data_IF_737764829779
#
_entry.id   IF_737764829779
#
_cell.length_a   1.000
_cell.length_b   1.000
_cell.length_c   1.000
_cell.angle_alpha   90.00
_cell.angle_beta   90.00
_cell.angle_gamma   90.00
#
_symmetry.space_group_name_H-M   'P 1'
#
loop_
_entity.id
_entity.type
_entity.pdbx_description
1 polymer ?
#
# COMPACT_ATOMS: atom_id res chain seq x y z
N UNK A 1 8.65 -13.05 -19.74
CA UNK A 1 8.61 -12.80 -18.11
C UNK A 1 9.28 -12.73 -17.49
N UNK A 2 9.61 -11.69 -16.08
CA UNK A 2 11.10 -10.99 -15.55
C UNK A 2 11.28 -12.12 -14.03
N UNK A 3 12.19 -13.18 -14.43
CA UNK A 3 12.57 -14.30 -13.75
C UNK A 3 12.63 -13.85 -12.24
N UNK A 4 13.46 -12.61 -11.54
CA UNK A 4 13.52 -12.40 -9.89
C UNK A 4 12.05 -12.08 -9.86
N UNK A 5 10.99 -11.17 -10.64
CA UNK A 5 10.16 -10.98 -9.87
C UNK A 5 9.12 -12.15 -9.84
N UNK A 6 9.12 -13.05 -10.81
CA UNK A 6 8.52 -14.59 -11.04
C UNK A 6 9.09 -15.86 -9.49
N UNK A 7 10.49 -15.43 -9.49
CA UNK A 7 10.71 -16.21 -8.12
C UNK A 7 10.47 -15.37 -6.87
N UNK A 8 10.55 -14.09 -6.62
CA UNK A 8 9.86 -13.33 -5.25
C UNK A 8 8.79 -13.81 -5.14
N UNK A 9 7.89 -13.96 -5.91
CA UNK A 9 6.52 -14.83 -5.74
C UNK A 9 6.31 -15.83 -5.65
N UNK A 10 7.09 -16.90 -6.29
CA UNK A 10 6.99 -18.22 -6.12
C UNK A 10 7.34 -18.28 -4.55
N UNK A 11 8.70 -17.90 -4.14
CA UNK A 11 8.67 -17.85 -2.85
C UNK A 11 7.64 -17.10 -1.49
N UNK A 12 7.36 -16.32 -1.88
CA UNK A 12 6.14 -15.65 -1.58
C UNK A 12 4.70 -16.18 -1.07
N UNK A 13 4.67 -16.84 -2.21
CA UNK A 13 3.54 -18.19 -2.22
C UNK A 13 4.04 -19.30 -1.01
N UNK A 14 4.79 -19.24 -1.19
CA UNK A 14 5.40 -20.81 -0.21
C UNK A 14 5.61 -20.42 1.40
N UNK A 15 5.78 -19.20 1.71
CA UNK A 15 5.45 -18.61 2.63
C UNK A 15 4.48 -18.51 3.10
N UNK A 16 3.56 -17.69 2.92
CA UNK A 16 2.08 -17.97 2.43
C UNK A 16 1.34 -19.12 3.26
N UNK A 17 1.74 -19.96 2.36
CA UNK A 17 1.05 -21.30 2.55
C UNK A 17 1.59 -21.69 3.77
N UNK A 18 2.77 -21.83 4.56
CA UNK A 18 3.41 -22.14 5.73
C UNK A 18 2.51 -21.28 6.79
N UNK A 19 2.40 -20.68 6.25
CA UNK A 19 1.76 -19.43 7.59
C UNK A 19 -0.05 -20.04 7.72
N UNK A 20 -0.07 -20.23 6.60
CA UNK A 20 -1.61 -21.24 6.18
C UNK A 20 -2.68 -20.41 6.26
N UNK A 21 -2.05 -18.75 5.29
CA UNK A 21 -3.03 -18.09 4.51
C UNK A 21 -4.18 -18.22 3.86
N UNK A 22 -5.31 -18.00 3.45
CA UNK A 22 -6.24 -18.36 2.45
C UNK A 22 -6.33 -16.59 2.02
N UNK A 23 -6.47 -17.20 0.50
CA UNK A 23 -6.56 -15.52 -0.38
C UNK A 23 -8.28 -15.72 -0.87
N UNK A 24 -8.96 -14.77 -0.90
CA UNK A 24 -10.39 -14.90 -1.28
C UNK A 24 -9.65 -13.43 -2.22
N UNK A 25 -9.83 -13.54 -3.80
CA UNK A 25 -9.39 -12.46 -4.40
C UNK A 25 -10.71 -12.06 -5.60
N UNK A 26 -11.41 -11.42 -5.76
CA UNK A 26 -12.48 -11.12 -6.36
C UNK A 26 -12.04 -9.60 -7.53
N UNK A 27 -12.83 -9.65 -8.63
CA UNK A 27 -12.65 -8.36 -9.49
C UNK A 27 -11.25 -8.23 -10.00
N UNK A 28 -10.79 -9.37 -10.53
CA UNK A 28 -9.26 -9.50 -11.36
C UNK A 28 -9.23 -9.07 -12.72
N UNK A 29 -10.75 -9.51 -12.91
CA UNK A 29 -10.78 -8.74 -14.76
C UNK A 29 -10.79 -7.39 -14.53
N UNK A 30 -10.71 -6.62 -13.54
CA UNK A 30 -11.02 -5.12 -13.84
C UNK A 30 -9.48 -4.65 -13.79
N UNK A 31 -8.50 -5.81 -13.37
CA UNK A 31 -7.20 -5.62 -14.09
C UNK A 31 -6.83 -5.51 -15.35
N UNK A 32 -6.43 -4.18 -15.95
CA UNK A 32 -6.29 -3.86 -17.06
C UNK A 32 -4.95 -4.95 -18.08
N UNK A 33 -5.43 -5.80 -18.49
CA UNK A 33 -4.80 -7.12 -19.20
C UNK A 33 -3.70 -6.26 -20.24
N UNK A 34 -3.91 -4.82 -20.80
CA UNK A 34 -2.80 -4.40 -21.28
C UNK A 34 -2.83 -2.66 -21.15
N UNK A 35 -1.58 -2.23 -21.86
CA UNK A 35 -1.43 -0.39 -20.99
C UNK A 35 -1.87 -0.17 -19.74
N UNK A 36 -1.16 0.75 -19.79
CA UNK A 36 -0.71 1.36 -17.92
C UNK A 36 -2.24 1.71 -17.20
N UNK A 37 -1.60 1.44 -15.56
CA UNK A 37 -2.55 2.03 -14.80
C UNK A 37 -2.31 1.90 -13.21
N UNK A 38 -3.05 3.01 -12.75
CA UNK A 38 -2.37 3.34 -11.38
C UNK A 38 -3.38 2.45 -10.66
N UNK A 39 -2.40 1.21 -9.75
CA UNK A 39 -3.14 0.74 -9.27
C UNK A 39 -3.04 1.46 -7.79
N UNK A 40 -4.15 2.08 -7.09
CA UNK A 40 -4.70 2.68 -5.56
C UNK A 40 -4.80 1.29 -4.49
N UNK A 41 -3.99 1.65 -3.92
CA UNK A 41 -4.42 0.33 -2.81
C UNK A 41 -4.22 0.77 -1.09
N UNK A 42 -5.44 0.69 -0.17
CA UNK A 42 -5.31 0.96 0.68
C UNK A 42 -3.89 0.21 1.59
N UNK A 43 -3.58 0.82 2.77
CA UNK A 43 -2.62 0.26 3.63
C UNK A 43 -2.77 0.25 5.00
N UNK A 44 -2.97 -1.12 5.17
CA UNK A 44 -3.34 -1.52 6.92
C UNK A 44 -2.33 -2.70 7.46
N UNK A 45 -1.44 -2.98 6.22
CA UNK A 45 -0.11 -3.68 6.91
C UNK A 45 0.97 -4.27 6.04
N UNK A 46 2.05 -4.36 6.26
CA UNK A 46 3.83 -3.98 5.65
C UNK A 46 3.84 -5.40 4.19
N UNK A 47 2.92 -6.02 4.34
CA UNK A 47 3.03 -7.15 3.58
C UNK A 47 1.64 -7.19 2.35
N UNK A 48 0.94 -5.96 2.43
CA UNK A 48 -0.15 -5.75 1.68
C UNK A 48 0.92 -5.17 -0.17
N UNK A 49 1.33 -4.83 -0.76
CA UNK A 49 2.55 -4.78 -1.73
C UNK A 49 2.63 -6.45 -2.15
N UNK A 50 2.76 -7.68 -1.66
CA UNK A 50 2.39 -8.82 -1.73
C UNK A 50 1.39 -9.18 -2.24
N UNK A 51 0.70 -8.59 -1.84
CA UNK A 51 -1.03 -9.04 -1.59
C UNK A 51 -1.40 -8.68 -2.59
N UNK A 52 -1.35 -7.53 -2.66
CA UNK A 52 -1.77 -6.71 -4.06
C UNK A 52 -1.19 -7.49 -5.85
N UNK A 53 0.11 -7.84 -5.11
CA UNK A 53 0.83 -8.36 -6.55
C UNK A 53 0.00 -9.61 -6.84
N UNK A 54 0.08 -10.44 -6.11
CA UNK A 54 -1.14 -11.71 -6.36
C UNK A 54 -2.73 -11.47 -7.03
N UNK A 55 -3.36 -10.66 -6.63
CA UNK A 55 -4.66 -10.25 -7.34
C UNK A 55 -3.65 -10.03 -9.30
N UNK A 56 -2.86 -8.70 -9.51
CA UNK A 56 -2.24 -8.27 -10.74
C UNK A 56 -2.14 -9.86 -11.59
N UNK A 57 -1.71 -10.56 -10.52
CA UNK A 57 -0.66 -11.92 -11.39
C UNK A 57 -1.94 -12.57 -12.04
N UNK A 58 -3.24 -12.66 -11.49
CA UNK A 58 -4.56 -13.49 -11.92
C UNK A 58 -4.75 -12.54 -13.85
N UNK A 59 -4.42 -11.36 -14.38
CA UNK A 59 -4.33 -10.62 -15.24
C UNK A 59 -3.12 -11.11 -15.83
N UNK A 60 -2.04 -12.04 -15.51
CA UNK A 60 -0.53 -11.89 -16.02
C UNK A 60 0.16 -10.74 -16.08
N UNK A 61 -0.30 -9.88 -15.07
CA UNK A 61 0.24 -8.10 -14.69
C UNK A 61 1.23 -8.66 -13.74
N UNK A 62 2.12 -7.42 -13.70
CA UNK A 62 2.86 -7.06 -12.27
C UNK A 62 2.87 -5.75 -12.35
N UNK A 63 2.92 -5.61 -10.99
CA UNK A 63 2.44 -4.10 -10.26
C UNK A 63 4.05 -3.64 -9.76
N UNK A 64 4.55 -2.57 -10.58
CA UNK A 64 5.67 -1.77 -9.98
C UNK A 64 5.15 -0.62 -9.13
N UNK A 65 5.71 -0.65 -8.00
CA UNK A 65 5.62 -0.38 -6.29
C UNK A 65 6.48 0.80 -6.15
N UNK A 66 5.55 1.96 -5.97
CA UNK A 66 6.54 3.26 -4.72
C UNK A 66 6.66 2.86 -3.74
N UNK A 67 7.74 2.53 -3.53
CA UNK A 67 8.35 2.28 -1.98
C UNK A 67 9.19 3.73 -1.54
N UNK A 68 9.59 3.47 -0.22
CA UNK A 68 10.80 4.18 0.37
C UNK A 68 12.06 3.84 -0.37
N UNK A 69 12.62 5.05 -0.84
CA UNK A 69 14.43 4.55 -0.87
C UNK A 69 14.89 4.01 0.12
N UNK A 70 15.16 4.10 1.14
CA UNK A 70 15.25 3.28 2.41
C UNK A 70 15.59 1.72 2.10
N UNK A 71 14.76 1.34 1.29
CA UNK A 71 14.30 -0.17 1.05
C UNK A 71 14.97 -0.78 -0.06
N UNK A 72 15.12 -0.03 -1.12
CA UNK A 72 16.45 -0.34 -1.75
C UNK A 72 18.37 -0.13 -1.42
N UNK A 73 18.15 0.77 -0.24
CA UNK A 73 19.70 0.93 -0.16
C UNK A 73 19.80 -0.23 0.79
N UNK A 74 18.66 -1.14 1.27
CA UNK A 74 19.06 -2.29 2.53
C UNK A 74 19.96 -3.40 1.78
N UNK A 75 20.91 -4.31 2.35
CA UNK A 75 21.34 -5.08 1.67
C UNK A 75 20.57 -5.99 0.79
N UNK A 76 20.02 -6.55 1.27
CA UNK A 76 18.98 -7.96 0.80
C UNK A 76 17.96 -7.69 0.34
N UNK A 77 16.59 -6.23 0.31
CA UNK A 77 15.93 -5.92 -0.13
C UNK A 77 15.98 -5.85 -1.46
N UNK A 78 17.27 -4.50 -1.26
CA UNK A 78 17.64 -3.38 -2.68
C UNK A 78 17.84 -3.95 -3.81
N UNK A 79 18.65 -5.35 -4.16
CA UNK A 79 18.43 -6.21 -5.12
C UNK A 79 17.28 -6.83 -5.81
N UNK A 80 16.12 -7.11 -4.81
CA UNK A 80 15.28 -7.88 -4.96
C UNK A 80 14.14 -6.32 -5.40
N UNK A 81 14.23 -5.62 -5.02
CA UNK A 81 13.37 -4.33 -5.27
C UNK A 81 13.67 -3.96 -6.89
N UNK A 82 15.19 -3.45 -7.19
CA UNK A 82 15.68 -3.14 -8.31
C UNK A 82 15.31 -4.52 -9.41
N UNK A 83 15.51 -5.41 -9.18
CA UNK A 83 15.13 -6.75 -9.93
C UNK A 83 13.67 -6.89 -10.13
N UNK A 84 12.87 -6.44 -9.33
CA UNK A 84 11.45 -6.23 -9.90
C UNK A 84 11.07 -4.81 -10.24
N UNK A 85 11.77 -4.31 -10.40
CA UNK A 85 11.52 -2.81 -11.27
C UNK A 85 10.88 -1.53 -10.96
N UNK A 86 10.52 -2.27 -9.10
CA UNK A 86 10.13 -1.15 -8.09
C UNK A 86 10.41 0.20 -8.58
N UNK A 87 9.95 1.42 -8.12
CA UNK A 87 10.41 2.70 -8.15
C UNK A 87 10.76 3.48 -6.83
N UNK A 88 12.23 3.75 -6.55
CA UNK A 88 12.37 4.19 -5.21
C UNK A 88 11.79 5.35 -5.31
N UNK A 89 10.64 6.19 -3.98
CA UNK A 89 10.70 7.90 -3.66
C UNK A 89 11.34 7.95 -2.49
N UNK A 90 12.05 9.18 -3.08
CA UNK A 90 12.92 9.83 -1.68
C UNK A 90 11.88 10.84 -1.51
N UNK A 91 11.69 10.77 -0.49
CA UNK A 91 10.60 12.15 -0.06
C UNK A 91 11.34 13.42 0.25
N UNK A 92 12.17 13.42 -0.34
CA UNK A 92 12.98 14.73 0.36
C UNK A 92 12.98 15.48 -1.50
N UNK A 93 13.19 14.49 -2.60
CA UNK A 93 13.07 14.66 -3.94
C UNK A 93 12.27 13.98 -4.78
N UNK A 94 11.06 14.44 -4.20
CA UNK A 94 10.04 13.55 -4.75
C UNK A 94 9.80 13.36 -6.59
N UNK A 95 10.13 14.87 -7.14
CA UNK A 95 10.01 15.02 -8.33
C UNK A 95 10.68 13.54 -8.95
N UNK A 96 11.86 12.86 -9.03
CA UNK A 96 11.95 12.01 -9.95
C UNK A 96 11.93 10.42 -9.94
N UNK A 97 10.78 9.97 -9.11
CA UNK A 97 9.92 8.98 -8.56
C UNK A 97 8.63 9.32 -9.59
N UNK A 98 7.91 10.44 -9.17
CA UNK A 98 6.88 10.98 -10.17
C UNK A 98 7.38 10.93 -11.59
N UNK A 99 8.18 11.32 -11.89
CA UNK A 99 8.45 11.43 -13.62
C UNK A 99 8.41 10.35 -13.64
N UNK A 100 9.48 8.66 -13.26
CA UNK A 100 9.93 7.71 -13.52
C UNK A 100 8.34 6.95 -13.75
N UNK A 101 7.23 7.53 -12.87
CA UNK A 101 6.41 6.69 -12.46
C UNK A 101 5.31 6.65 -13.96
N UNK A 102 5.15 8.05 -13.91
CA UNK A 102 4.31 8.17 -15.48
C UNK A 102 5.16 8.18 -16.83
N UNK A 103 6.02 7.57 -16.75
CA UNK A 103 7.20 7.46 -17.64
C UNK A 103 6.99 5.69 -18.06
N UNK A 104 6.81 5.01 -17.06
CA UNK A 104 6.60 3.58 -16.40
C UNK A 104 5.03 3.09 -16.68
N UNK A 105 4.50 4.09 -16.76
CA UNK A 105 2.52 4.03 -16.73
C UNK A 105 2.54 4.72 -18.15
N UNK A 106 3.14 4.97 -19.25
CA UNK A 106 2.93 5.63 -20.45
C UNK A 106 3.60 4.03 -21.53
N UNK A 107 4.44 3.35 -21.03
CA UNK A 107 5.17 2.52 -21.31
C UNK A 107 4.54 1.67 -21.25
N UNK A 108 2.68 1.15 -20.55
CA UNK A 108 1.72 0.14 -20.24
C UNK A 108 2.18 -0.21 -19.00
N UNK A 109 2.99 -0.25 -18.14
CA UNK A 109 3.34 -0.76 -16.99
C UNK A 109 2.08 -0.78 -15.71
N UNK A 110 1.65 -1.62 -14.99
CA UNK A 110 0.92 -1.19 -14.03
C UNK A 110 1.96 -0.58 -13.11
N UNK A 111 1.92 0.66 -12.09
CA UNK A 111 2.04 1.38 -11.30
C UNK A 111 1.32 1.47 -9.70
N UNK A 112 1.54 0.27 -8.67
CA UNK A 112 1.39 1.15 -7.46
C UNK A 112 1.75 1.82 -6.74
N UNK A 113 0.72 2.45 -5.98
CA UNK A 113 0.52 3.67 -4.60
C UNK A 113 -0.41 2.98 -3.57
N UNK A 114 0.04 3.48 -2.45
CA UNK A 114 -0.32 3.68 -1.40
C UNK A 114 -0.59 4.78 -0.80
N UNK A 115 -2.06 5.80 -1.31
CA UNK A 115 -2.21 7.13 -1.38
C UNK A 115 -1.81 7.61 -0.16
N UNK A 116 -2.29 6.76 1.08
CA UNK A 116 -2.29 7.19 2.52
C UNK A 116 -0.85 7.32 3.13
N UNK A 117 -0.29 7.50 2.60
CA UNK A 117 1.84 7.59 2.74
C UNK A 117 1.77 6.42 3.97
N UNK A 118 1.62 6.40 4.65
CA UNK A 118 1.63 5.41 5.73
C UNK A 118 0.94 4.42 5.85
N UNK A 119 1.18 3.16 6.90
CA UNK A 119 0.03 2.68 7.54
C UNK A 119 -0.75 2.73 8.27
N UNK A 120 -2.06 3.01 7.85
CA UNK A 120 -3.34 2.95 8.71
C UNK A 120 -3.41 2.01 10.00
N UNK A 121 -3.14 3.09 11.26
CA UNK A 121 -3.86 2.36 12.57
C UNK A 121 -4.89 2.03 13.29
N UNK A 122 -5.57 2.81 12.25
CA UNK A 122 -6.95 2.74 12.53
C UNK A 122 -7.83 2.13 11.96
N UNK A 123 -7.24 1.14 11.02
CA UNK A 123 -8.07 0.40 9.67
C UNK A 123 -8.61 0.77 9.01
N UNK A 124 -8.95 1.94 8.77
CA UNK A 124 -9.71 2.95 8.41
C UNK A 124 -8.91 3.91 7.20
N UNK A 125 -9.28 3.77 6.04
CA UNK A 125 -8.73 4.85 4.73
C UNK A 125 -8.52 6.14 5.50
N UNK A 126 -7.46 6.27 5.49
CA UNK A 126 -6.56 7.69 6.06
C UNK A 126 -7.05 9.19 4.29
N UNK A 127 -6.95 10.08 4.75
CA UNK A 127 -6.73 11.45 3.80
C UNK A 127 -5.73 11.00 2.63
N UNK A 128 -6.07 10.46 1.58
CA UNK A 128 -5.34 10.47 0.18
C UNK A 128 -4.59 11.59 -0.51
N UNK A 129 -3.36 11.23 -0.51
CA UNK A 129 -2.61 12.20 -1.29
C UNK A 129 -2.98 12.18 -2.84
N UNK A 130 -2.84 13.29 -3.55
CA UNK A 130 -3.43 13.86 -4.73
C UNK A 130 -2.19 12.71 -5.81
N UNK A 131 -1.44 12.17 -5.40
CA UNK A 131 0.08 11.61 -6.61
C UNK A 131 -1.14 10.76 -7.52
N UNK A 132 -1.48 9.71 -6.86
CA UNK A 132 -2.58 8.71 -7.80
C UNK A 132 -3.07 9.56 -9.15
N UNK A 133 -3.84 10.43 -8.55
CA UNK A 133 -5.03 11.27 -9.97
C UNK A 133 -3.98 11.75 -11.00
N UNK A 134 -3.14 12.44 -10.31
CA UNK A 134 -2.16 13.45 -10.56
C UNK A 134 -1.52 12.44 -12.05
N UNK A 135 -0.38 11.24 -11.28
CA UNK A 135 -0.04 10.25 -12.67
C UNK A 135 -0.92 9.85 -13.41
N UNK A 136 -2.45 9.42 -12.98
CA UNK A 136 -3.41 8.96 -14.06
C UNK A 136 -3.61 9.74 -14.90
N UNK A 137 -4.01 10.85 -14.81
CA UNK A 137 -4.07 11.68 -15.91
C UNK A 137 -2.90 12.00 -16.51
N UNK A 138 -1.98 12.50 -16.35
CA UNK A 138 -0.73 13.07 -16.54
C UNK A 138 -0.36 11.83 -17.54
N UNK A 139 -0.46 10.61 -17.54
CA UNK A 139 -0.22 9.29 -18.42
C UNK A 139 -1.06 9.07 -19.39
N UNK A 140 -2.65 9.61 -19.19
CA UNK A 140 -3.94 9.37 -19.95
C UNK A 140 -4.34 7.84 -19.67
N UNK A 141 -3.82 7.02 -18.36
CA UNK A 141 -4.25 5.93 -17.66
C UNK A 141 -5.91 5.67 -16.58
N UNK A 142 -6.07 4.64 -16.60
CA UNK A 142 -7.26 4.54 -15.43
C UNK A 142 -6.17 4.62 -13.80
N UNK A 143 -7.28 4.89 -12.94
CA UNK A 143 -7.08 4.35 -11.36
C UNK A 143 -7.43 3.16 -11.88
N UNK A 144 -7.11 2.12 -10.50
CA UNK A 144 -7.57 0.92 -10.70
C UNK A 144 -7.65 0.97 -8.90
N UNK A 145 -8.94 0.85 -8.33
CA UNK A 145 -8.90 0.95 -6.82
C UNK A 145 -8.70 -1.26 -6.60
N UNK A 146 -7.90 -1.03 -5.42
CA UNK A 146 -7.65 -2.27 -4.95
C UNK A 146 -7.74 -2.43 -3.69
N UNK A 147 -8.68 -3.03 -2.53
CA UNK A 147 -8.87 -3.23 -1.06
C UNK A 147 -8.26 -4.43 -0.90
N UNK A 148 -7.17 -4.44 0.30
CA UNK A 148 -7.01 -5.68 1.20
C UNK A 148 -7.26 -5.50 2.35
N UNK A 149 -7.74 -6.53 2.84
CA UNK A 149 -8.26 -7.10 4.15
C UNK A 149 -7.90 -8.04 4.91
N UNK A 150 -7.44 -7.99 6.23
CA UNK A 150 -7.04 -9.57 7.36
C UNK A 150 -5.07 -8.71 6.96
N UNK A 151 -4.41 -8.00 6.26
CA UNK A 151 -3.43 -8.21 6.13
C UNK A 151 -2.80 -7.50 7.33
N UNK A 152 -3.68 -6.57 8.26
CA UNK A 152 -3.60 -6.03 9.54
C UNK A 152 -3.27 -6.97 10.50
N UNK A 153 -3.77 -7.98 10.65
CA UNK A 153 -3.54 -9.30 11.52
C UNK A 153 -2.18 -10.31 11.36
N UNK A 154 -1.72 -9.99 10.31
CA UNK A 154 -0.45 -10.89 10.11
C UNK A 154 0.86 -9.68 10.46
N UNK A 155 0.95 -8.46 10.36
CA UNK A 155 1.91 -7.78 10.59
C UNK A 155 1.55 -6.43 10.24
N UNK A 156 1.48 -5.22 11.12
CA UNK A 156 1.03 -3.96 10.82
C UNK A 156 1.67 -3.04 12.17
N UNK A 157 1.57 -2.00 11.48
CA UNK A 157 2.31 -0.95 12.42
C UNK A 157 1.46 -1.08 14.02
N UNK A 158 2.26 -0.85 15.43
CA UNK A 158 1.80 -0.63 16.95
C UNK A 158 2.02 -2.42 17.38
N UNK A 159 1.84 -3.25 16.81
CA UNK A 159 1.45 -4.06 16.54
C UNK A 159 2.60 -4.96 16.43
N UNK A 160 2.83 -6.41 17.30
CA UNK A 160 3.69 -7.57 17.06
C UNK A 160 3.50 -8.62 15.81
N UNK A 161 4.92 -8.45 15.26
CA UNK A 161 4.36 -9.70 14.15
C UNK A 161 3.93 -10.83 14.10
N UNK A 162 3.05 -11.25 13.54
CA UNK A 162 2.35 -12.79 13.42
C UNK A 162 3.02 -13.13 12.27
N UNK A 163 4.18 -13.79 12.53
CA UNK A 163 4.33 -14.35 10.86
C UNK A 163 5.23 -15.80 10.84
N UNK A 164 4.61 -16.36 11.89
CA UNK A 164 4.07 -18.05 12.20
C UNK A 164 2.62 -18.19 11.21
N UNK A 165 2.86 -19.81 11.71
CA UNK A 165 1.42 -20.22 11.18
C UNK A 165 -0.16 -19.31 11.59
N UNK A 166 -0.56 -18.28 11.35
CA UNK A 166 -1.22 -17.29 11.72
C UNK A 166 -3.25 -17.71 10.92
N UNK A 167 -3.12 -18.82 9.94
CA UNK A 167 -3.99 -19.47 8.92
C UNK A 167 -5.09 -17.50 8.93
N UNK A 168 -4.78 -16.57 8.84
CA UNK A 168 -5.73 -15.69 8.63
C UNK A 168 -5.92 -15.38 7.25
N UNK A 169 -7.36 -15.34 6.60
CA UNK A 169 -7.92 -15.21 5.66
C UNK A 169 -7.57 -13.68 5.16
N UNK A 170 -6.94 -13.65 3.95
CA UNK A 170 -6.89 -12.71 3.14
C UNK A 170 -7.81 -12.29 2.37
N UNK A 171 -8.17 -10.94 2.48
CA UNK A 171 -9.20 -10.64 1.05
C UNK A 171 -8.67 -9.53 0.53
N UNK A 172 -8.86 -9.51 -0.84
CA UNK A 172 -8.50 -9.02 -1.62
C UNK A 172 -10.04 -8.48 -2.78
N UNK A 173 -10.15 -7.14 -3.24
CA UNK A 173 -11.22 -6.76 -4.17
C UNK A 173 -10.39 -5.95 -4.73
N UNK A 174 -10.49 -5.93 -6.27
CA UNK A 174 -10.51 -4.83 -7.32
C UNK A 174 -11.71 -5.04 -7.82
N UNK A 175 -12.04 -3.08 -7.83
CA UNK A 175 -12.79 -2.13 -8.32
C UNK A 175 -12.87 -1.99 -9.47
N UNK A 176 -13.98 -1.50 -10.54
CA UNK A 176 -13.44 -1.00 -11.20
C UNK A 176 -12.77 -0.06 -11.38
N UNK A 177 -11.86 0.15 -12.72
CA UNK A 177 -11.39 1.18 -13.54
C UNK A 177 -11.84 2.75 -13.66
N UNK A 178 -11.30 3.66 -12.65
CA UNK A 178 -11.61 5.02 -12.43
C UNK A 178 -10.38 5.80 -13.64
N UNK A 179 -11.29 6.51 -15.12
CA UNK A 179 -10.38 7.61 -15.54
C UNK A 179 -10.77 8.64 -14.90
N UNK A 180 -9.88 9.35 -15.05
CA UNK A 180 -10.06 11.05 -14.46
C UNK A 180 -10.09 11.75 -15.99
N UNK A 181 -11.60 12.38 -15.77
CA UNK A 181 -12.55 13.01 -17.30
C UNK A 181 -12.06 14.44 -17.04
N UNK A 182 -11.98 14.73 -18.62
CA UNK A 182 -11.75 16.14 -18.79
C UNK A 182 -11.79 17.12 -18.15
N UNK A 183 -11.43 17.94 -17.77
CA UNK A 183 -11.07 19.15 -17.01
C UNK A 183 -11.73 18.73 -15.62
N UNK A 184 -11.82 17.59 -15.35
CA UNK A 184 -12.25 17.15 -13.88
C UNK A 184 -10.70 17.29 -13.02
N UNK A 185 -11.22 18.41 -12.02
CA UNK A 185 -10.42 18.78 -10.91
C UNK A 185 -9.29 17.38 -10.14
N UNK A 186 -7.57 17.32 -10.18
CA UNK A 186 -7.23 16.02 -8.96
C UNK A 186 -7.70 15.95 -7.57
N UNK A 187 -8.46 16.97 -6.89
CA UNK A 187 -8.84 17.06 -5.73
C UNK A 187 -10.04 16.26 -6.05
N UNK A 188 -10.88 16.86 -6.94
CA UNK A 188 -12.30 15.96 -7.10
C UNK A 188 -12.07 14.41 -7.36
N UNK A 189 -10.95 14.05 -8.55
CA UNK A 189 -10.61 12.66 -8.83
C UNK A 189 -10.23 11.78 -7.85
N UNK A 190 -9.52 12.42 -7.12
CA UNK A 190 -8.96 12.02 -5.41
C UNK A 190 -10.12 11.37 -4.57
N UNK A 191 -11.08 12.38 -4.29
CA UNK A 191 -11.95 12.47 -3.69
C UNK A 191 -12.97 11.18 -4.66
N UNK A 192 -13.03 11.29 -5.70
CA UNK A 192 -13.89 10.01 -5.93
C UNK A 192 -13.65 8.75 -5.77
N UNK A 193 -11.95 8.47 -6.41
CA UNK A 193 -11.25 6.88 -5.79
C UNK A 193 -11.62 7.06 -4.39
N UNK A 194 -10.92 8.00 -3.22
CA UNK A 194 -11.08 7.48 -1.79
C UNK A 194 -12.53 7.28 -1.68
N UNK A 195 -13.73 7.95 -1.93
CA UNK A 195 -15.22 6.94 -1.65
C UNK A 195 -15.54 5.78 -2.24
N UNK A 196 -14.83 5.79 -3.37
CA UNK A 196 -15.09 4.47 -3.84
C UNK A 196 -14.61 2.92 -3.33
N UNK A 197 -13.34 3.66 -2.81
CA UNK A 197 -12.18 2.44 -2.19
C UNK A 197 -13.17 2.72 -0.54
N UNK A 198 -13.58 3.56 -0.31
CA UNK A 198 -14.30 3.44 1.62
C UNK A 198 -15.36 2.72 1.32
N UNK A 199 -16.31 2.54 0.40
CA UNK A 199 -17.22 1.51 0.19
C UNK A 199 -16.39 0.24 -0.24
N UNK A 200 -15.59 -0.02 -0.84
CA UNK A 200 -15.15 -1.63 -0.98
C UNK A 200 -14.56 -1.99 0.30
N UNK A 201 -14.09 -1.26 1.11
CA UNK A 201 -13.45 -1.44 2.02
C UNK A 201 -14.92 -1.94 3.01
N UNK A 202 -15.21 -1.30 2.99
CA UNK A 202 -16.94 -1.42 4.15
C UNK A 202 -17.59 -2.50 3.90
N UNK A 203 -18.11 -3.13 2.56
CA UNK A 203 -18.12 -4.08 1.81
C UNK A 203 -17.52 -5.15 2.64
N UNK A 204 -16.07 -5.40 2.17
CA UNK A 204 -15.35 -6.13 2.72
C UNK A 204 -15.12 -6.26 4.08
N UNK A 205 -15.26 -5.57 4.73
CA UNK A 205 -15.23 -5.57 6.50
C UNK A 205 -16.17 -5.74 7.12
N UNK A 206 -17.41 -5.72 6.58
CA UNK A 206 -18.74 -6.45 7.26
C UNK A 206 -19.01 -7.58 6.55
N UNK A 207 -18.58 -8.16 5.34
CA UNK A 207 -18.71 -9.52 5.02
C UNK A 207 -17.42 -10.39 5.48
N UNK A 208 -16.75 -9.85 6.31
CA UNK A 208 -15.35 -10.79 6.32
C UNK A 208 -15.73 -11.59 7.58
N UNK A 209 -14.86 -12.42 8.41
CA UNK A 209 -15.38 -13.22 9.27
C UNK A 209 -15.20 -12.67 10.87
N UNK A 210 -16.24 -13.01 11.67
CA UNK A 210 -16.32 -12.53 13.00
C UNK A 210 -14.69 -12.46 13.51
N UNK A 211 -14.30 -11.46 14.43
CA UNK A 211 -13.04 -11.20 15.33
C UNK A 211 -13.26 -10.72 16.55
N UNK A 212 -12.55 -11.79 17.33
CA UNK A 212 -12.91 -11.88 18.57
C UNK A 212 -12.62 -11.92 19.78
N UNK A 213 -11.91 -11.80 20.75
CA UNK A 213 -11.29 -12.00 21.62
C UNK A 213 -9.90 -10.99 21.49
N UNK A 214 -8.75 -11.45 21.17
CA UNK A 214 -7.67 -10.31 21.21
C UNK A 214 -7.29 -9.79 19.68
N UNK A 215 -7.90 -10.36 19.02
CA UNK A 215 -8.00 -9.96 17.52
C UNK A 215 -8.97 -8.76 17.05
N UNK A 216 -9.55 -8.38 18.65
CA UNK A 216 -10.66 -7.09 18.41
C UNK A 216 -9.44 -5.59 18.23
N UNK A 217 -8.44 -5.95 18.18
CA UNK A 217 -6.94 -5.41 18.22
C UNK A 217 -6.94 -4.11 16.85
N UNK A 218 -7.53 -5.39 16.06
CA UNK A 218 -6.88 -5.28 14.73
C UNK A 218 -8.47 -5.17 13.56
N UNK A 219 -9.57 -4.81 14.23
CA UNK A 219 -11.09 -4.52 14.14
C UNK A 219 -10.94 -3.02 14.31
N UNK A 220 -11.24 -2.05 13.44
CA UNK A 220 -12.10 -0.31 13.57
C UNK A 220 -12.76 -0.38 14.67
N UNK A 221 -12.41 0.53 15.17
CA UNK A 221 -13.58 1.27 16.09
C UNK A 221 -15.08 0.94 15.92
N UNK A 222 -15.24 1.63 14.76
CA UNK A 222 -16.53 1.89 14.09
C UNK A 222 -17.31 0.53 14.36
N UNK A 223 -16.51 -0.50 13.85
CA UNK A 223 -16.86 -2.44 14.48
C UNK A 223 -17.05 -2.31 15.60
N UNK A 224 -17.12 -1.90 16.45
CA UNK A 224 -16.70 -2.61 17.83
C UNK A 224 -15.45 -3.07 17.96
N UNK A 225 -14.31 -2.97 17.60
CA UNK A 225 -13.07 -3.45 17.80
C UNK A 225 -12.28 -2.15 18.66
N UNK A 226 -11.09 -2.61 19.09
CA UNK A 226 -10.56 -1.73 19.92
C UNK A 226 -9.04 -1.01 19.19
N UNK A 227 -9.19 -0.92 17.88
CA UNK A 227 -8.27 -0.05 17.14
C UNK A 227 -8.32 1.20 17.78
N UNK A 228 -7.20 1.82 17.46
CA UNK A 228 -7.49 4.05 17.28
C UNK A 228 -8.45 4.03 16.63
N UNK A 229 -9.20 4.81 17.05
CA UNK A 229 -10.36 5.81 16.02
C UNK A 229 -9.22 6.34 14.99
N UNK A 230 -9.76 7.12 13.83
CA UNK A 230 -8.64 7.89 12.85
C UNK A 230 -8.08 9.07 13.48
N UNK A 231 -8.98 9.68 14.21
CA UNK A 231 -8.43 11.13 14.54
C UNK A 231 -7.38 10.67 15.90
N UNK A 232 -7.69 9.56 16.76
CA UNK A 232 -6.47 9.11 17.67
C UNK A 232 -5.42 8.19 16.68
N UNK A 233 -5.34 7.97 15.98
CA UNK A 233 -4.43 7.38 14.97
C UNK A 233 -3.33 8.32 14.23
N UNK A 234 -4.66 9.74 14.11
CA UNK A 234 -3.60 10.39 13.18
C UNK A 234 -2.89 11.48 14.89
N UNK A 235 -3.38 11.31 15.74
CA UNK A 235 -2.42 12.17 16.48
C UNK A 235 -1.24 11.46 16.99
N UNK A 236 -1.52 9.83 17.36
CA UNK A 236 -0.87 8.92 17.48
C UNK A 236 0.83 9.50 16.09
N UNK A 237 0.53 9.43 15.32
CA UNK A 237 0.98 10.05 13.84
C UNK A 237 1.99 10.94 14.00
N UNK A 238 1.19 12.32 14.63
CA UNK A 238 1.57 13.40 14.57
C UNK A 238 2.93 13.43 15.58
N UNK A 239 2.55 13.08 16.57
CA UNK A 239 3.24 12.48 17.91
C UNK A 239 4.45 11.84 17.31
N UNK A 240 4.79 10.72 17.13
CA UNK A 240 5.94 10.20 16.63
C UNK A 240 6.35 11.04 15.63
N UNK A 241 5.89 11.56 14.59
CA UNK A 241 6.44 13.30 13.39
C UNK A 241 7.48 14.05 14.08
N UNK A 242 7.11 14.62 15.34
CA UNK A 242 7.39 15.49 16.18
C UNK A 242 8.29 14.73 17.08
N UNK A 243 8.30 13.93 17.28
CA UNK A 243 9.30 13.20 18.15
C UNK A 243 10.61 12.92 17.09
N UNK A 244 10.39 11.88 16.18
CA UNK A 244 11.40 11.61 15.23
C UNK A 244 12.58 13.14 14.65
N UNK A 245 11.39 14.30 14.52
CA UNK A 245 12.16 15.44 13.78
C UNK A 245 13.16 15.83 15.09
N UNK A 246 12.54 16.15 15.91
CA UNK A 246 13.62 16.12 17.20
C UNK A 246 14.54 15.53 17.65
N UNK A 247 14.78 14.04 17.12
CA UNK A 247 15.75 13.57 17.61
C UNK A 247 16.97 13.99 16.06
N UNK A 248 16.11 13.99 15.32
CA UNK A 248 16.99 13.94 14.50
C UNK A 248 17.39 15.38 14.07
N UNK A 249 17.27 16.39 14.65
CA UNK A 249 17.66 17.36 14.74
C UNK A 249 18.60 17.51 15.89
N UNK A 250 18.59 17.23 17.26
CA UNK A 250 19.18 16.64 18.45
C UNK A 250 20.45 15.79 18.01
N UNK A 251 20.65 15.35 16.87
CA UNK A 251 21.65 14.24 16.19
C UNK A 251 22.69 15.10 15.53
N UNK A 252 21.88 16.07 14.76
CA UNK A 252 22.83 17.11 13.82
C UNK A 252 23.42 18.31 14.51
N UNK A 253 22.63 18.37 15.49
CA UNK A 253 23.56 19.21 16.70
C UNK A 253 24.70 19.00 17.08
N UNK A 254 24.33 17.50 17.87
CA UNK A 254 25.91 16.71 18.41
C UNK A 254 26.81 16.34 17.31
N UNK A 255 26.12 16.31 15.96
CA UNK A 255 27.53 16.06 15.40
C UNK A 255 28.09 17.09 14.78
N UNK A 256 27.55 18.46 14.88
CA UNK A 256 28.44 19.69 14.82
C UNK A 256 28.90 20.26 15.58
N UNK A 257 29.30 20.04 16.80
CA UNK A 257 29.80 20.01 18.06
C UNK A 257 30.95 19.59 18.06
N UNK A 258 32.77 20.32 17.41
CA UNK A 258 33.42 19.50 17.53
C UNK A 258 34.45 18.75 19.21
N UNK A 259 34.66 17.67 18.65
CA UNK A 259 35.00 17.16 19.80
C UNK A 259 36.23 18.00 20.45
N UNK A 260 35.86 18.63 21.38
CA UNK A 260 37.37 19.39 21.98
C UNK A 260 38.39 18.38 22.66
#
# INVERSE_FOLDING_TARGET
MEPVYSSVVAVARGVFALQGLTFTITGTHHVPLSGGGVVVINHTGYLDFTYAGLAARASKRLIRFMAKDSVFRHRLSGPLMRGMKHIPVDRSAGGASYVRAVRDLRAGELVGVFPEATISRSFELKEFKNGAARMAQEAGVPMVPMVIWGSQRVWTKGHPKRLGRTCVPIRIVVGDPIRVAPGESIDEATTRIHEVMSQLLHDLQEGYEPMTGEDLKYLPARLGGTAPTLEDATRIEDDERREMIRRASAERKAARTPKA
#
